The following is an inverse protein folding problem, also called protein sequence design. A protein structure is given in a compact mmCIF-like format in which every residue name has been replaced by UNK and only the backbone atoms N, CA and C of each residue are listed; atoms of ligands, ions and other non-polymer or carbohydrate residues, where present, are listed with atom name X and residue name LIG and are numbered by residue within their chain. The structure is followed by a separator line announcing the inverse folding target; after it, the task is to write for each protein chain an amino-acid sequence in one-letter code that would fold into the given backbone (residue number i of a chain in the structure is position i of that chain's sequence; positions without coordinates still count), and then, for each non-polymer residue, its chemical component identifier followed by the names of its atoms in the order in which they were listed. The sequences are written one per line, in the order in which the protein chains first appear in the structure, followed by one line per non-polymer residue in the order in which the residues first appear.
data_IF_710350062787
#
_entry.id   IF_710350062787
#
_cell.length_a   1.000
_cell.length_b   1.000
_cell.length_c   1.000
_cell.angle_alpha   90.00
_cell.angle_beta   90.00
_cell.angle_gamma   90.00
#
_symmetry.space_group_name_H-M   'P 1'
#
loop_
_entity.id
_entity.type
_entity.pdbx_description
1 polymer ?
#
# COMPACT_ATOMS: atom_id res chain seq x y z
N UNK A 1 58.91 -2.63 -51.50
CA UNK A 1 57.85 -2.36 -49.55
C UNK A 1 56.93 -3.10 -49.66
N UNK A 2 56.22 -4.20 -49.33
CA UNK A 2 57.21 -5.14 -49.10
C UNK A 2 56.01 -6.71 -49.50
N UNK A 3 57.33 -7.79 -49.67
CA UNK A 3 56.86 -9.30 -50.10
C UNK A 3 57.35 -9.90 -48.56
N UNK A 4 56.76 -10.72 -48.95
CA UNK A 4 56.67 -12.14 -47.75
C UNK A 4 55.72 -13.12 -46.99
N UNK A 5 55.28 -13.89 -48.34
CA UNK A 5 54.00 -15.33 -47.84
C UNK A 5 54.69 -16.07 -46.95
N UNK A 6 54.06 -16.77 -46.93
CA UNK A 6 54.27 -18.39 -46.37
C UNK A 6 53.89 -18.84 -44.78
N UNK A 7 53.77 -20.35 -44.17
CA UNK A 7 52.97 -21.28 -45.14
C UNK A 7 52.17 -21.51 -44.01
N UNK A 8 51.45 -22.21 -44.13
CA UNK A 8 50.81 -23.40 -43.32
C UNK A 8 51.33 -24.64 -43.17
N UNK A 9 51.49 -25.58 -41.83
CA UNK A 9 51.78 -26.91 -42.48
C UNK A 9 51.09 -27.73 -40.62
N UNK A 10 50.26 -29.18 -41.20
CA UNK A 10 49.46 -29.95 -40.18
C UNK A 10 49.92 -30.54 -40.02
N UNK A 11 50.03 -30.98 -38.84
CA UNK A 11 49.57 -33.05 -38.80
C UNK A 11 49.17 -33.38 -37.08
N UNK A 12 48.38 -33.52 -36.67
CA UNK A 12 47.51 -35.37 -37.45
C UNK A 12 48.18 -36.13 -35.84
N UNK A 13 47.04 -36.91 -35.15
CA UNK A 13 47.37 -37.99 -34.45
C UNK A 13 48.20 -37.85 -32.67
N UNK A 14 47.39 -38.76 -32.21
CA UNK A 14 46.16 -39.07 -32.31
C UNK A 14 46.20 -40.30 -30.69
N UNK A 15 44.85 -40.45 -29.91
CA UNK A 15 44.86 -41.88 -29.57
C UNK A 15 45.04 -42.55 -27.88
N UNK A 16 43.97 -42.82 -27.02
CA UNK A 16 43.67 -43.67 -26.13
C UNK A 16 43.52 -43.06 -24.90
N UNK A 17 42.38 -43.26 -23.69
CA UNK A 17 41.67 -44.22 -23.85
C UNK A 17 41.54 -44.56 -22.26
N UNK A 18 39.79 -44.24 -21.62
CA UNK A 18 39.71 -44.84 -20.44
C UNK A 18 38.43 -45.30 -20.14
N UNK A 19 37.19 -46.61 -20.36
CA UNK A 19 36.45 -46.59 -19.68
C UNK A 19 36.20 -46.30 -18.38
N UNK A 20 35.40 -46.28 -17.40
CA UNK A 20 35.21 -46.15 -16.04
C UNK A 20 34.13 -46.84 -16.23
N UNK A 21 33.31 -48.00 -15.71
CA UNK A 21 32.07 -48.47 -15.41
C UNK A 21 31.62 -47.51 -13.94
N UNK A 22 30.65 -47.22 -13.93
CA UNK A 22 30.18 -47.36 -12.49
C UNK A 22 28.87 -47.60 -12.42
N UNK A 23 28.56 -48.23 -11.22
CA UNK A 23 28.17 -49.46 -10.66
C UNK A 23 26.87 -49.20 -10.30
N UNK A 24 25.59 -50.07 -10.31
CA UNK A 24 24.58 -49.85 -9.60
C UNK A 24 24.51 -50.45 -8.52
N UNK A 25 24.24 -49.46 -7.51
CA UNK A 25 23.20 -49.30 -6.33
C UNK A 25 21.86 -49.71 -6.39
N UNK A 26 21.19 -51.08 -5.34
CA UNK A 26 20.49 -50.99 -5.17
C UNK A 26 19.47 -51.05 -4.01
N UNK A 27 18.44 -49.89 -4.48
CA UNK A 27 17.82 -49.15 -3.21
C UNK A 27 17.17 -50.58 -2.70
N UNK A 28 17.22 -50.17 -0.76
CA UNK A 28 16.11 -51.20 0.09
C UNK A 28 15.29 -50.24 0.39
N UNK A 29 14.17 -51.61 0.26
CA UNK A 29 13.16 -51.15 0.80
C UNK A 29 12.91 -50.57 2.68
N UNK A 30 12.09 -49.63 2.64
CA UNK A 30 12.02 -48.84 3.49
C UNK A 30 10.66 -50.21 4.14
N UNK A 31 10.80 -50.98 5.40
CA UNK A 31 9.84 -51.39 6.21
C UNK A 31 8.21 -50.87 6.04
N UNK A 32 7.15 -51.48 6.29
CA UNK A 32 5.72 -51.11 7.00
C UNK A 32 5.94 -50.99 8.03
N UNK A 33 5.67 -49.78 9.10
CA UNK A 33 5.01 -49.89 10.37
C UNK A 33 3.67 -49.45 10.34
N UNK A 34 2.65 -50.29 10.46
CA UNK A 34 1.34 -50.03 10.83
C UNK A 34 1.28 -49.43 11.86
N UNK A 35 0.59 -48.43 11.90
CA UNK A 35 0.51 -47.18 13.47
C UNK A 35 -1.03 -47.20 13.29
N UNK A 36 -1.85 -47.73 13.75
CA UNK A 36 -3.55 -47.45 14.32
C UNK A 36 -3.64 -46.19 14.92
N UNK A 37 -4.35 -45.17 14.29
CA UNK A 37 -4.47 -43.95 14.31
C UNK A 37 -5.84 -43.97 15.18
N UNK A 38 -6.04 -43.87 16.37
CA UNK A 38 -7.14 -43.84 17.15
C UNK A 38 -7.86 -42.80 16.78
N UNK A 39 -8.95 -42.01 16.05
CA UNK A 39 -9.72 -41.21 16.02
C UNK A 39 -10.41 -40.54 17.29
N UNK A 40 -10.32 -39.16 18.13
CA UNK A 40 -10.67 -38.39 18.86
C UNK A 40 -12.42 -38.67 18.96
N UNK A 41 -13.17 -38.87 19.54
CA UNK A 41 -14.49 -39.13 20.21
C UNK A 41 -15.35 -37.17 20.09
N UNK A 42 -16.23 -37.30 20.05
CA UNK A 42 -17.17 -36.26 19.40
C UNK A 42 -17.38 -35.59 21.03
N UNK A 43 -17.01 -34.27 21.60
CA UNK A 43 -18.02 -34.09 22.54
C UNK A 43 -19.42 -33.96 22.79
N UNK A 44 -19.98 -35.17 23.62
CA UNK A 44 -21.24 -34.96 24.41
C UNK A 44 -21.92 -33.64 24.92
N UNK A 45 -22.67 -32.77 23.60
CA UNK A 45 -23.00 -31.50 24.31
C UNK A 45 -24.63 -32.12 25.71
N UNK A 46 -24.53 -31.24 26.93
CA UNK A 46 -25.71 -31.42 27.73
C UNK A 46 -26.98 -30.50 26.77
N UNK A 47 -28.01 -30.95 26.58
CA UNK A 47 -29.36 -30.72 26.71
C UNK A 47 -30.08 -29.97 27.95
N UNK A 48 -30.33 -29.04 28.48
CA UNK A 48 -31.29 -29.34 29.35
C UNK A 48 -31.68 -27.74 29.22
N UNK A 49 -32.87 -27.17 28.48
CA UNK A 49 -34.50 -27.03 28.84
C UNK A 49 -34.41 -25.69 30.44
N UNK A 50 -34.86 -24.66 29.51
CA UNK A 50 -35.48 -23.74 30.67
C UNK A 50 -36.42 -22.92 29.75
N UNK A 51 -37.86 -22.91 29.37
CA UNK A 51 -38.98 -22.15 28.69
C UNK A 51 -39.19 -21.61 29.49
N UNK A 52 -39.18 -20.12 29.40
CA UNK A 52 -39.87 -19.07 30.06
C UNK A 52 -40.76 -18.72 28.92
N UNK A 53 -41.94 -18.89 29.14
CA UNK A 53 -42.88 -18.19 28.40
C UNK A 53 -43.50 -16.87 29.11
N UNK A 54 -43.14 -15.87 28.75
CA UNK A 54 -43.70 -14.75 29.39
C UNK A 54 -44.68 -14.43 27.69
N UNK A 55 -46.17 -14.86 28.40
CA UNK A 55 -47.65 -14.44 27.73
C UNK A 55 -47.70 -13.00 28.05
N UNK A 56 -47.53 -11.93 27.29
CA UNK A 56 -48.22 -10.90 27.14
C UNK A 56 -49.31 -10.22 25.90
N UNK A 57 -50.60 -9.75 26.38
CA UNK A 57 -51.50 -10.06 25.50
C UNK A 57 -51.82 -9.08 24.16
N UNK A 58 -52.57 -9.77 23.60
CA UNK A 58 -52.71 -8.47 22.58
C UNK A 58 -53.78 -7.62 22.59
N UNK A 59 -53.24 -6.20 22.22
CA UNK A 59 -54.37 -5.67 21.41
C UNK A 59 -53.93 -3.93 21.34
N UNK A 60 -53.52 -3.76 20.19
CA UNK A 60 -53.89 -2.44 19.09
C UNK A 60 -53.79 -2.04 17.94
N UNK A 61 -54.30 -2.23 17.26
CA UNK A 61 -54.91 -1.32 16.07
C UNK A 61 -54.50 -0.80 15.19
N UNK A 62 -53.94 -1.29 14.27
CA UNK A 62 -54.83 -0.36 12.32
C UNK A 62 -53.47 0.55 12.28
N UNK A 63 -52.11 0.34 11.62
CA UNK A 63 -52.59 1.70 10.53
C UNK A 63 -53.44 2.07 9.50
N UNK A 64 -53.79 3.33 9.58
CA UNK A 64 -54.07 3.50 8.33
C UNK A 64 -53.07 4.29 7.16
N UNK A 65 -53.42 4.57 6.37
CA UNK A 65 -53.09 4.44 4.83
C UNK A 65 -52.75 6.20 4.63
N UNK A 66 -51.31 6.13 3.38
CA UNK A 66 -51.30 6.92 2.72
C UNK A 66 -52.14 7.43 2.00
N UNK A 67 -52.08 9.21 2.00
CA UNK A 67 -52.01 9.35 0.51
C UNK A 67 -50.92 10.95 0.23
N UNK A 68 -51.32 10.83 -1.18
CA UNK A 68 -50.67 11.94 -1.49
C UNK A 68 -50.69 13.74 -1.83
N UNK A 69 -49.39 14.05 -1.95
CA UNK A 69 -49.39 15.51 -2.79
C UNK A 69 -49.48 16.61 -2.05
N UNK A 70 -49.10 17.62 -2.43
CA UNK A 70 -48.96 18.99 -1.85
C UNK A 70 -49.94 20.00 -1.97
N UNK A 71 -50.49 21.36 -1.65
CA UNK A 71 -49.63 22.19 -1.88
C UNK A 71 -48.91 23.45 -1.52
N UNK A 72 -48.42 24.10 -2.41
CA UNK A 72 -47.11 24.90 -1.59
C UNK A 72 -48.01 26.31 -1.08
N UNK A 73 -47.17 27.68 -0.63
CA UNK A 73 -47.21 28.35 0.42
C UNK A 73 -47.82 29.80 0.84
N UNK A 74 -48.08 30.37 1.78
CA UNK A 74 -47.89 31.86 1.77
C UNK A 74 -46.99 32.50 2.69
N UNK A 75 -46.76 33.40 1.61
CA UNK A 75 -45.97 34.22 2.26
C UNK A 75 -46.23 35.46 3.60
N UNK A 76 -45.07 35.92 4.19
CA UNK A 76 -45.69 36.70 5.23
C UNK A 76 -44.54 37.05 6.39
N UNK A 77 -43.46 37.95 5.87
CA UNK A 77 -43.22 39.25 7.08
C UNK A 77 -41.93 38.81 8.20
N UNK A 78 -41.05 39.82 7.69
CA UNK A 78 -40.60 40.76 8.51
C UNK A 78 -39.44 40.72 9.92
N UNK A 79 -38.23 40.83 9.23
CA UNK A 79 -37.25 41.62 10.30
C UNK A 79 -37.38 42.40 11.99
N UNK A 80 -36.82 41.60 12.93
CA UNK A 80 -36.44 42.16 13.87
C UNK A 80 -34.86 41.75 14.09
N UNK A 81 -34.24 42.78 14.05
CA UNK A 81 -32.38 42.59 14.76
C UNK A 81 -32.57 43.41 16.16
N UNK A 82 -32.60 42.68 16.97
CA UNK A 82 -32.23 42.98 18.71
C UNK A 82 -31.20 43.38 18.69
N UNK A 83 -30.30 44.54 18.44
CA UNK A 83 -29.49 45.17 18.91
C UNK A 83 -29.17 45.18 20.85
N UNK A 84 -28.51 43.99 20.91
CA UNK A 84 -27.81 44.33 22.44
C UNK A 84 -26.38 45.19 22.80
N UNK A 85 -26.97 46.34 23.31
CA UNK A 85 -25.36 47.29 23.28
C UNK A 85 -25.36 46.66 24.89
N UNK A 86 -23.78 45.92 24.64
CA UNK A 86 -23.23 45.40 26.25
C UNK A 86 -22.32 46.50 26.55
N UNK A 87 -22.31 47.03 27.98
CA UNK A 87 -21.52 47.96 28.53
C UNK A 87 -20.12 48.16 28.50
N UNK A 88 -19.45 48.81 28.63
CA UNK A 88 -18.07 49.22 28.64
C UNK A 88 -17.44 48.11 29.91
N UNK A 89 -16.96 47.33 29.70
CA UNK A 89 -15.58 46.92 30.69
C UNK A 89 -14.41 47.94 30.39
N UNK A 90 -14.22 48.15 31.86
CA UNK A 90 -12.59 48.96 32.26
C UNK A 90 -11.80 48.03 32.23
N UNK A 91 -10.05 48.95 31.39
CA UNK A 91 -9.37 48.00 31.30
C UNK A 91 -8.79 47.51 32.80
N UNK A 92 -8.09 46.38 32.28
CA UNK A 92 -7.35 45.39 33.07
C UNK A 92 -6.14 44.91 31.75
N UNK A 93 -5.09 46.00 31.79
CA UNK A 93 -3.69 45.74 31.52
C UNK A 93 -3.49 44.30 31.79
N UNK A 94 -3.24 43.33 31.02
CA UNK A 94 -2.96 41.90 31.03
C UNK A 94 -1.63 42.30 31.02
N UNK A 95 -0.74 41.44 31.73
CA UNK A 95 0.86 41.61 32.23
C UNK A 95 1.40 40.83 30.68
N UNK A 96 2.19 42.19 30.31
CA UNK A 96 2.93 41.21 29.25
C UNK A 96 3.36 39.84 29.22
N UNK A 97 3.13 39.02 28.18
CA UNK A 97 3.16 37.42 28.12
C UNK A 97 4.72 37.56 27.83
N UNK A 98 5.58 37.19 28.39
CA UNK A 98 7.04 36.50 28.39
C UNK A 98 6.93 35.67 27.09
N UNK A 99 5.69 35.11 26.65
CA UNK A 99 5.98 34.43 25.67
C UNK A 99 6.25 35.14 23.95
N UNK A 100 6.95 35.79 23.71
CA UNK A 100 8.07 36.36 22.40
C UNK A 100 9.29 35.63 22.78
N UNK A 101 8.91 34.28 22.58
CA UNK A 101 10.15 33.55 21.97
C UNK A 101 10.18 33.59 20.21
N UNK A 102 11.14 34.05 20.06
CA UNK A 102 11.53 34.14 18.04
C UNK A 102 10.77 32.80 17.92
N UNK A 103 9.99 33.79 16.97
CA UNK A 103 9.40 32.58 15.67
C UNK A 103 10.18 32.48 14.63
N UNK A 104 11.76 32.16 15.41
CA UNK A 104 12.53 31.19 14.34
C UNK A 104 11.73 30.27 13.23
N UNK A 105 11.91 30.57 12.11
CA UNK A 105 10.82 29.51 11.28
C UNK A 105 10.00 28.31 11.69
N UNK A 106 9.09 28.36 11.49
CA UNK A 106 7.92 27.68 11.25
C UNK A 106 8.60 26.50 10.41
N UNK A 107 8.98 25.32 10.97
CA UNK A 107 9.69 24.15 9.93
C UNK A 107 8.04 23.44 9.15
N UNK A 108 7.60 23.84 8.26
CA UNK A 108 6.16 23.20 7.86
C UNK A 108 6.52 21.65 7.67
N UNK A 109 5.66 21.09 8.52
CA UNK A 109 5.36 19.17 8.87
C UNK A 109 4.27 19.26 7.21
N UNK A 110 4.76 18.49 6.16
CA UNK A 110 4.10 18.01 4.90
C UNK A 110 3.66 16.57 5.17
N UNK A 111 2.61 16.90 5.07
CA UNK A 111 1.55 15.34 5.10
C UNK A 111 1.98 14.09 3.57
N UNK A 112 2.25 13.08 3.58
CA UNK A 112 2.62 12.91 2.20
C UNK A 112 1.60 11.15 2.39
N UNK A 113 1.13 11.40 3.20
CA UNK A 113 -0.23 10.37 3.40
C UNK A 113 -1.68 10.80 2.44
N UNK A 114 -1.72 9.75 1.38
CA UNK A 114 -3.25 9.85 0.87
C UNK A 114 -4.16 9.28 1.90
N UNK A 115 -5.43 9.81 1.98
CA UNK A 115 -6.39 9.92 2.94
C UNK A 115 -7.13 8.48 2.48
N UNK A 116 -7.69 7.17 3.11
CA UNK A 116 -7.91 6.55 3.04
C UNK A 116 -9.53 6.70 2.78
N UNK A 117 -10.36 6.90 2.22
CA UNK A 117 -11.67 7.10 1.68
C UNK A 117 -12.75 5.87 0.64
N UNK A 118 -14.04 5.83 1.01
CA UNK A 118 -14.76 4.95 0.17
C UNK A 118 -14.36 5.53 -1.20
N UNK A 119 -14.54 3.51 -2.12
CA UNK A 119 -14.14 4.23 -3.52
C UNK A 119 -12.86 4.46 -4.04
N UNK A 120 -11.90 4.50 -3.26
CA UNK A 120 -10.43 4.74 -3.33
C UNK A 120 -9.78 3.96 -4.50
N UNK A 121 -9.38 4.23 -5.89
CA UNK A 121 -8.91 3.36 -6.55
C UNK A 121 -7.47 2.51 -6.18
N UNK A 122 -7.37 3.24 -5.64
CA UNK A 122 -5.76 2.37 -4.41
C UNK A 122 -6.16 1.09 -3.34
N UNK A 123 -7.46 0.63 -3.81
CA UNK A 123 -8.05 -0.32 -2.94
C UNK A 123 -9.29 -0.96 -3.86
N UNK A 124 -9.24 -0.75 -4.91
CA UNK A 124 -11.12 -1.25 -5.28
C UNK A 124 -11.13 -1.40 -7.06
N UNK A 125 -9.85 -1.95 -7.22
CA UNK A 125 -9.18 -2.15 -9.20
C UNK A 125 -9.49 -3.16 -9.06
N UNK A 126 -8.50 -4.31 -8.20
CA UNK A 126 -7.76 -5.51 -8.59
C UNK A 126 -8.66 -6.70 -7.34
N UNK A 127 -8.82 -7.93 -8.28
CA UNK A 127 -9.59 -8.84 -7.46
C UNK A 127 -9.15 -9.15 -6.14
N UNK A 128 -7.93 -8.51 -5.97
CA UNK A 128 -7.22 -9.09 -4.40
C UNK A 128 -7.71 -8.16 -3.60
N UNK A 129 -7.94 -6.74 -3.88
CA UNK A 129 -8.15 -5.67 -3.12
C UNK A 129 -9.56 -5.49 -2.66
N UNK A 130 -9.62 -5.18 -1.42
CA UNK A 130 -10.85 -4.97 -0.12
C UNK A 130 -11.03 -3.43 0.12
N UNK A 131 -12.04 -2.74 -0.78
CA UNK A 131 -12.26 -1.51 -0.51
C UNK A 131 -12.47 -1.28 1.26
N UNK A 132 -12.07 0.57 0.92
CA UNK A 132 -12.39 0.87 2.44
C UNK A 132 -14.25 1.23 2.22
N UNK A 133 -14.73 -0.23 3.54
CA UNK A 133 -16.34 0.31 4.01
C UNK A 133 -16.49 0.90 5.25
N UNK A 134 -17.13 1.94 5.70
CA UNK A 134 -17.61 1.98 6.68
C UNK A 134 -18.54 1.76 7.33
N UNK A 135 -19.20 1.06 8.33
CA UNK A 135 -20.66 1.03 8.36
C UNK A 135 -20.60 1.43 10.38
N UNK A 136 -21.72 2.22 10.15
CA UNK A 136 -22.26 2.74 11.77
C UNK A 136 -22.51 1.68 12.79
N UNK A 137 -21.77 1.38 14.33
CA UNK A 137 -21.84 0.53 15.09
C UNK A 137 -23.02 1.61 15.97
N UNK A 138 -22.47 2.93 15.99
CA UNK A 138 -23.51 3.89 17.06
C UNK A 138 -23.66 5.34 16.54
N UNK A 139 -24.64 6.13 16.11
CA UNK A 139 -24.89 7.52 16.05
C UNK A 139 -24.70 8.64 16.99
N UNK A 140 -24.70 9.81 16.67
CA UNK A 140 -24.13 10.76 17.86
C UNK A 140 -25.76 11.13 18.22
N UNK A 141 -27.16 11.15 16.80
CA UNK A 141 -28.68 11.11 17.06
C UNK A 141 -29.16 10.36 18.75
N UNK A 142 -28.53 9.10 18.07
CA UNK A 142 -29.49 7.76 18.70
C UNK A 142 -28.23 7.74 20.53
N UNK A 143 -27.50 7.51 20.20
CA UNK A 143 -26.08 7.03 20.90
C UNK A 143 -25.16 7.97 21.98
N UNK A 144 -25.25 9.21 21.46
CA UNK A 144 -24.33 10.59 21.58
C UNK A 144 -22.93 9.93 21.52
N UNK A 145 -22.79 9.36 20.84
CA UNK A 145 -21.19 8.71 20.13
C UNK A 145 -21.16 8.33 18.67
N UNK A 146 -20.19 8.63 17.71
CA UNK A 146 -20.17 8.28 16.64
C UNK A 146 -19.35 7.15 16.73
N UNK A 147 -19.43 5.95 16.73
CA UNK A 147 -18.91 4.39 16.42
C UNK A 147 -18.85 3.94 15.28
N UNK A 148 -17.75 3.24 14.65
CA UNK A 148 -18.02 2.76 13.44
C UNK A 148 -16.69 1.51 13.18
N UNK A 149 -17.48 0.34 12.30
CA UNK A 149 -16.52 -0.63 11.67
C UNK A 149 -15.89 -0.13 10.83
N UNK A 150 -14.98 -0.32 10.69
CA UNK A 150 -14.30 -0.19 9.05
C UNK A 150 -13.47 -2.15 8.34
N UNK A 151 -14.14 -1.84 7.55
CA UNK A 151 -13.25 -3.20 6.27
C UNK A 151 -12.93 -2.22 5.65
N UNK A 152 -11.42 -2.65 5.07
CA UNK A 152 -10.37 -2.73 4.33
C UNK A 152 -9.40 -3.40 4.36
N UNK A 153 -8.56 -3.64 2.92
CA UNK A 153 -7.73 -4.69 3.08
C UNK A 153 -6.02 -4.13 3.60
N UNK A 154 -5.14 -4.78 3.20
CA UNK A 154 -3.98 -4.68 3.77
C UNK A 154 -3.21 -3.20 3.06
N UNK A 155 -3.66 -3.31 1.54
CA UNK A 155 -3.06 -2.71 0.69
C UNK A 155 -3.72 -1.20 0.30
N UNK A 156 -4.65 -0.85 0.99
CA UNK A 156 -5.30 0.52 0.88
C UNK A 156 -4.54 1.59 1.10
N UNK A 157 -4.65 2.67 -0.04
CA UNK A 157 -4.13 4.21 0.35
C UNK A 157 -2.76 4.15 0.17
N UNK A 158 -2.00 4.89 1.09
CA UNK A 158 -0.34 4.92 1.30
C UNK A 158 0.16 3.81 1.90
N UNK A 159 0.84 3.22 1.56
CA UNK A 159 0.87 1.51 2.64
C UNK A 159 2.45 1.08 2.68
N UNK A 160 2.78 0.39 3.29
CA UNK A 160 4.10 -0.11 3.58
C UNK A 160 4.20 -1.53 3.38
N UNK A 161 4.97 -2.04 2.51
CA UNK A 161 5.11 -3.64 2.03
C UNK A 161 6.43 -3.80 2.94
N UNK A 162 7.21 -5.05 3.05
CA UNK A 162 8.17 -5.84 3.65
C UNK A 162 7.88 -6.84 2.90
N UNK A 163 9.57 -7.62 3.00
CA UNK A 163 9.79 -8.92 2.45
C UNK A 163 8.70 -10.43 2.51
N UNK A 164 8.08 -9.88 3.33
CA UNK A 164 7.08 -10.96 3.67
C UNK A 164 5.97 -10.82 2.59
N UNK A 165 5.80 -10.14 1.72
CA UNK A 165 4.28 -9.62 1.09
C UNK A 165 4.93 -10.93 -0.40
N UNK A 166 6.23 -11.29 -0.67
CA UNK A 166 6.58 -12.01 -1.47
C UNK A 166 6.83 -13.34 -0.71
N UNK A 167 7.63 -13.48 0.29
CA UNK A 167 8.09 -14.76 0.67
C UNK A 167 7.02 -14.90 2.08
N UNK A 168 6.58 -15.58 2.99
CA UNK A 168 5.61 -15.62 3.87
C UNK A 168 6.99 -16.45 5.38
N UNK A 169 8.25 -16.48 4.78
CA UNK A 169 9.48 -16.36 5.75
C UNK A 169 10.44 -15.30 6.15
N UNK A 170 9.36 -14.06 5.01
CA UNK A 170 10.35 -12.65 5.15
C UNK A 170 9.32 -11.81 6.40
N UNK A 171 10.32 -10.63 6.99
CA UNK A 171 9.70 -9.60 7.67
C UNK A 171 8.24 -9.36 7.77
N UNK A 172 7.69 -9.16 8.62
CA UNK A 172 6.33 -8.17 8.76
C UNK A 172 6.54 -6.87 9.30
N UNK A 173 5.29 -6.58 9.50
CA UNK A 173 4.71 -5.11 9.51
C UNK A 173 5.45 -4.99 11.27
N UNK A 174 5.17 -5.67 12.48
CA UNK A 174 5.91 -5.87 13.35
C UNK A 174 6.87 -6.38 13.67
N UNK A 175 7.36 -7.05 12.65
CA UNK A 175 9.34 -7.80 13.19
C UNK A 175 10.43 -5.90 12.44
N UNK A 176 9.81 -4.66 12.04
CA UNK A 176 10.24 -3.71 11.72
C UNK A 176 11.03 -3.00 13.02
N UNK A 177 11.96 -2.76 13.33
CA UNK A 177 12.34 -1.52 14.02
C UNK A 177 11.75 -0.21 13.73
N UNK A 178 11.01 0.04 15.40
CA UNK A 178 10.18 1.13 14.84
C UNK A 178 10.95 2.54 14.73
N UNK A 179 12.20 2.88 15.78
CA UNK A 179 13.47 3.42 16.09
C UNK A 179 14.07 3.98 14.48
N UNK A 180 13.70 2.91 13.24
CA UNK A 180 14.36 3.22 12.30
C UNK A 180 13.31 3.56 11.09
N UNK A 181 11.88 3.70 11.78
CA UNK A 181 11.18 4.33 10.58
C UNK A 181 10.30 5.94 11.24
N UNK A 182 11.03 6.40 12.35
CA UNK A 182 11.02 8.10 12.76
C UNK A 182 11.78 8.75 12.52
N UNK A 183 11.88 10.07 12.13
CA UNK A 183 12.86 10.94 11.52
C UNK A 183 14.26 10.51 10.55
N UNK A 184 13.84 9.71 9.78
CA UNK A 184 14.88 9.15 8.67
C UNK A 184 15.39 10.53 7.63
N UNK A 185 16.88 10.50 7.52
CA UNK A 185 17.14 11.56 7.03
C UNK A 185 16.84 10.87 5.51
N UNK A 186 16.58 11.64 4.51
CA UNK A 186 15.54 10.86 3.57
C UNK A 186 16.19 11.62 1.92
N UNK A 187 16.63 10.96 1.20
CA UNK A 187 17.10 11.79 0.12
C UNK A 187 15.71 11.47 -1.12
N UNK A 188 15.78 12.48 -1.70
CA UNK A 188 14.46 12.88 -2.86
C UNK A 188 15.18 12.64 -4.36
N UNK A 189 14.87 11.16 -4.91
CA UNK A 189 15.16 11.43 -6.52
C UNK A 189 14.05 11.59 -6.92
N UNK A 190 14.04 12.69 -7.56
CA UNK A 190 12.93 13.29 -8.46
C UNK A 190 13.25 12.73 -10.11
N UNK A 191 11.98 12.56 -10.24
CA UNK A 191 11.96 11.74 -11.64
C UNK A 191 10.68 11.95 -12.35
N UNK A 192 10.64 12.91 -13.02
CA UNK A 192 9.07 13.30 -13.57
C UNK A 192 8.73 11.99 -14.37
N UNK A 193 7.56 11.78 -14.15
CA UNK A 193 6.69 10.70 -15.15
C UNK A 193 5.05 11.09 -15.34
N UNK A 194 4.72 10.97 -16.69
CA UNK A 194 3.43 11.26 -16.96
C UNK A 194 3.11 9.58 -17.14
N UNK A 195 2.09 9.39 -17.29
CA UNK A 195 0.71 8.49 -17.31
C UNK A 195 1.59 7.29 -18.22
N UNK A 196 0.90 6.58 -17.61
CA UNK A 196 1.64 4.92 -17.74
C UNK A 196 3.01 4.89 -18.42
N UNK A 197 3.75 6.02 -17.81
CA UNK A 197 4.83 5.93 -18.18
C UNK A 197 6.43 5.06 -17.68
N UNK A 198 7.09 3.94 -18.00
CA UNK A 198 8.02 3.60 -17.15
C UNK A 198 9.38 4.20 -16.86
N UNK A 199 9.91 3.84 -15.94
CA UNK A 199 11.05 4.60 -15.25
C UNK A 199 11.69 3.07 -15.51
N UNK A 200 13.06 4.03 -16.24
CA UNK A 200 14.26 3.15 -16.56
C UNK A 200 15.71 2.77 -16.21
N UNK A 201 16.55 1.98 -16.19
CA UNK A 201 17.89 2.16 -15.90
C UNK A 201 18.52 3.37 -15.89
N UNK A 202 17.91 4.30 -16.88
CA UNK A 202 18.81 5.50 -17.50
C UNK A 202 18.01 6.79 -16.64
N UNK A 203 16.94 6.72 -15.98
CA UNK A 203 16.12 7.42 -15.36
C UNK A 203 16.87 7.08 -13.18
N UNK A 204 16.89 5.94 -13.47
CA UNK A 204 17.43 6.02 -11.81
C UNK A 204 18.72 6.22 -11.69
N UNK A 205 20.10 6.14 -12.66
CA UNK A 205 20.92 6.42 -12.80
C UNK A 205 21.51 8.15 -12.30
N UNK A 206 20.07 8.96 -13.17
CA UNK A 206 20.40 10.10 -13.89
C UNK A 206 20.01 10.88 -12.47
N UNK A 207 19.23 10.24 -11.91
CA UNK A 207 18.47 10.80 -10.60
C UNK A 207 19.33 10.58 -9.71
N UNK A 208 20.31 9.49 -9.20
CA UNK A 208 21.21 9.16 -7.99
C UNK A 208 22.25 10.02 -8.41
N UNK A 209 22.89 10.26 -9.73
CA UNK A 209 23.63 11.08 -9.92
C UNK A 209 23.62 12.94 -9.97
N UNK A 210 22.37 13.09 -9.89
CA UNK A 210 22.47 14.51 -9.96
C UNK A 210 22.41 14.99 -8.31
N UNK A 211 21.62 13.82 -7.56
CA UNK A 211 21.35 13.87 -6.22
C UNK A 211 22.70 13.69 -5.08
N UNK A 212 23.65 13.20 -6.43
CA UNK A 212 24.86 12.82 -5.81
C UNK A 212 25.72 14.10 -5.12
N UNK A 213 25.17 14.43 -4.01
CA UNK A 213 26.32 15.88 -3.39
C UNK A 213 27.47 15.03 -1.97
N UNK A 214 28.46 14.57 -3.06
CA UNK A 214 29.37 14.24 -2.07
C UNK A 214 29.33 13.50 -0.59
N UNK A 215 28.62 12.42 -0.90
CA UNK A 215 28.77 11.47 -0.07
C UNK A 215 27.34 11.26 1.05
N UNK A 216 26.72 12.31 0.99
CA UNK A 216 25.33 12.36 1.94
C UNK A 216 24.19 11.16 1.92
N UNK A 217 24.56 10.27 1.69
CA UNK A 217 23.48 9.36 0.90
C UNK A 217 23.23 8.05 2.12
N UNK A 218 24.58 7.27 2.27
CA UNK A 218 24.97 6.34 2.89
C UNK A 218 23.67 6.61 4.56
N UNK A 219 22.96 5.24 4.65
CA UNK A 219 21.87 4.88 5.64
C UNK A 219 20.59 6.18 5.57
N UNK A 220 20.89 6.81 4.29
CA UNK A 220 19.49 7.40 4.16
C UNK A 220 18.41 6.62 3.64
N UNK A 221 17.09 7.18 4.30
CA UNK A 221 16.12 6.46 3.03
C UNK A 221 16.55 7.07 1.78
N UNK A 222 15.03 6.57 0.75
CA UNK A 222 15.20 7.28 -0.58
C UNK A 222 13.56 7.21 -0.96
N UNK A 223 13.17 8.75 -1.43
CA UNK A 223 11.88 9.38 -1.66
C UNK A 223 11.85 9.49 -3.50
N UNK A 224 11.19 8.60 -4.14
CA UNK A 224 11.16 9.00 -5.61
C UNK A 224 10.01 9.69 -5.63
N UNK A 225 10.18 10.91 -6.48
CA UNK A 225 9.04 11.52 -6.55
C UNK A 225 8.54 11.87 -7.98
N UNK A 226 7.65 11.26 -8.73
CA UNK A 226 7.07 11.33 -10.29
C UNK A 226 6.54 13.06 -10.30
N UNK A 227 5.73 13.28 -9.45
CA UNK A 227 4.42 14.29 -9.36
C UNK A 227 2.86 13.21 -9.33
N UNK A 228 3.01 12.03 -9.66
CA UNK A 228 1.80 11.69 -9.40
C UNK A 228 1.02 12.05 -8.26
N UNK A 229 1.76 11.73 -6.85
CA UNK A 229 1.00 12.02 -5.87
C UNK A 229 0.62 13.21 -5.76
N UNK A 230 0.32 13.97 -6.32
CA UNK A 230 -0.20 15.47 -6.72
C UNK A 230 -1.55 15.67 -7.42
N UNK A 231 -1.74 14.43 -7.80
CA UNK A 231 -3.22 14.72 -9.10
C UNK A 231 -3.77 13.68 -7.59
N UNK A 232 -5.58 14.05 -7.90
CA UNK A 232 -6.52 13.60 -7.01
C UNK A 232 -7.06 12.50 -7.50
N UNK A 233 -6.83 11.66 -6.67
CA UNK A 233 -7.58 9.92 -6.80
C UNK A 233 -9.06 10.01 -7.12
N UNK A 234 -9.68 10.87 -7.07
CA UNK A 234 -11.24 11.07 -6.70
C UNK A 234 -11.57 11.79 -8.66
N UNK A 235 -10.45 12.53 -8.52
CA UNK A 235 -10.70 13.01 -9.96
C UNK A 235 -10.56 12.31 -10.87
N UNK A 236 -9.53 10.86 -10.79
CA UNK A 236 -8.72 10.20 -11.73
C UNK A 236 -9.62 9.24 -11.47
N UNK A 237 -10.17 8.77 -10.84
CA UNK A 237 -10.71 7.30 -10.23
C UNK A 237 -9.87 6.05 -11.23
N UNK A 238 -10.15 5.18 -11.01
CA UNK A 238 -9.74 3.85 -11.52
C UNK A 238 -7.85 4.16 -12.36
N UNK A 239 -8.09 5.21 -13.20
CA UNK A 239 -6.54 5.81 -13.88
C UNK A 239 -6.14 6.17 -12.74
N UNK A 240 -5.67 6.34 -11.77
CA UNK A 240 -4.87 7.25 -10.73
C UNK A 240 -4.19 5.72 -10.62
N UNK A 241 -5.04 4.26 -10.18
CA UNK A 241 -4.03 3.34 -10.24
C UNK A 241 -3.73 2.86 -11.28
N UNK A 242 -4.61 2.86 -12.30
CA UNK A 242 -4.16 1.98 -13.62
C UNK A 242 -2.83 2.86 -14.58
N UNK A 243 -3.07 3.74 -14.61
CA UNK A 243 -2.38 4.76 -15.86
C UNK A 243 -0.94 5.36 -14.50
N UNK A 244 -0.74 5.00 -13.51
CA UNK A 244 0.65 5.25 -12.46
C UNK A 244 1.95 4.80 -13.13
N UNK A 245 2.66 5.91 -13.25
CA UNK A 245 4.36 5.68 -13.69
C UNK A 245 4.64 4.36 -12.69
N UNK A 246 5.54 3.65 -13.41
CA UNK A 246 6.08 2.07 -12.76
C UNK A 246 7.37 2.29 -13.16
N UNK A 247 7.99 1.20 -11.88
CA UNK A 247 9.43 0.86 -12.71
C UNK A 247 9.30 -0.06 -13.55
N UNK A 248 10.54 -0.35 -14.53
CA UNK A 248 10.53 -1.40 -15.44
C UNK A 248 11.40 -2.18 -14.33
N UNK A 249 11.12 -3.96 -14.55
CA UNK A 249 12.00 -4.91 -14.20
C UNK A 249 13.81 -4.26 -13.93
N UNK A 250 14.49 -3.91 -15.22
CA UNK A 250 15.66 -3.52 -15.27
C UNK A 250 15.67 -3.01 -14.35
N UNK A 251 15.10 -0.99 -14.34
CA UNK A 251 15.17 -0.25 -13.56
C UNK A 251 14.94 -0.37 -11.84
N UNK A 252 13.85 -1.21 -11.73
CA UNK A 252 13.72 -1.57 -10.25
C UNK A 252 15.17 -2.46 -9.97
N UNK A 253 15.56 -3.25 -10.98
CA UNK A 253 17.24 -4.12 -10.29
C UNK A 253 18.32 -3.23 -10.36
N UNK A 254 18.13 -2.04 -11.14
CA UNK A 254 18.89 -0.87 -10.70
C UNK A 254 18.97 -0.07 -9.49
N UNK A 255 18.01 0.22 -9.41
CA UNK A 255 17.45 0.86 -8.07
C UNK A 255 17.47 -0.39 -6.88
N UNK A 256 17.46 -1.32 -6.39
CA UNK A 256 17.88 -1.95 -5.71
C UNK A 256 19.26 -2.32 -5.19
N UNK A 257 19.85 -2.12 -6.59
CA UNK A 257 21.17 -2.02 -6.19
C UNK A 257 21.86 -1.22 -5.52
N UNK A 258 21.26 0.04 -5.69
CA UNK A 258 21.54 1.49 -5.31
C UNK A 258 21.46 1.19 -3.51
N UNK A 259 20.12 1.04 -3.67
CA UNK A 259 19.63 1.14 -2.24
C UNK A 259 20.33 0.14 -1.29
N UNK A 260 20.47 -1.34 -1.77
CA UNK A 260 21.45 -2.33 -1.11
C UNK A 260 22.48 -1.70 -0.96
N UNK A 261 23.51 -0.72 -1.60
CA UNK A 261 24.75 -0.62 -1.54
C UNK A 261 24.67 0.56 -0.97
N UNK A 262 23.82 1.73 -0.82
CA UNK A 262 23.84 2.47 0.29
C UNK A 262 23.72 2.23 1.48
N UNK A 263 23.02 1.11 1.60
CA UNK A 263 22.16 0.74 2.91
C UNK A 263 21.45 1.49 3.59
N UNK A 264 19.93 1.45 2.28
CA UNK A 264 18.77 2.48 2.42
C UNK A 264 18.06 1.62 3.32
N UNK A 265 17.02 2.03 4.64
CA UNK A 265 16.29 1.55 5.49
C UNK A 265 14.89 1.50 5.15
N UNK A 266 14.68 2.31 3.91
CA UNK A 266 13.23 2.30 3.44
C UNK A 266 13.21 3.21 2.44
N UNK A 267 12.73 2.97 1.29
CA UNK A 267 12.45 3.05 -0.29
C UNK A 267 11.23 3.65 -0.23
N UNK A 268 10.35 4.62 -0.62
CA UNK A 268 8.76 5.31 -0.92
C UNK A 268 9.00 6.07 -2.08
N UNK A 269 7.84 6.08 -2.63
CA UNK A 269 7.12 6.65 -3.91
C UNK A 269 6.08 7.03 -3.82
N UNK A 270 5.60 7.97 -4.89
CA UNK A 270 4.42 8.75 -5.43
C UNK A 270 3.46 7.89 -6.18
N UNK A 271 4.22 6.88 -6.76
CA UNK A 271 3.49 5.83 -7.45
C UNK A 271 2.15 5.41 -6.66
N UNK A 272 1.23 5.28 -7.66
CA UNK A 272 -0.08 4.31 -6.90
C UNK A 272 0.64 2.56 -6.71
N UNK A 273 1.66 2.31 -7.72
CA UNK A 273 2.21 0.89 -6.91
C UNK A 273 3.46 0.97 -8.00
N UNK A 274 4.25 0.42 -7.51
CA UNK A 274 5.68 0.38 -8.29
C UNK A 274 5.63 -0.83 -9.49
N UNK A 275 4.85 -1.62 -9.55
CA UNK A 275 4.81 -2.91 -10.71
C UNK A 275 3.86 -1.71 -11.72
N UNK A 276 3.91 -2.20 -13.05
CA UNK A 276 2.68 -1.88 -13.77
C UNK A 276 1.64 -2.43 -13.52
N UNK A 277 0.76 -1.34 -13.24
CA UNK A 277 -0.57 -2.03 -12.27
C UNK A 277 -1.37 -3.43 -13.17
N UNK A 278 -1.16 -4.13 -12.38
CA UNK A 278 -2.50 -5.81 -12.65
C UNK A 278 -1.05 -6.31 -13.50
N UNK A 279 0.33 -6.06 -13.56
CA UNK A 279 1.01 -6.52 -14.69
C UNK A 279 0.52 -6.56 -16.08
N UNK A 280 0.51 -8.11 -16.87
CA UNK A 280 0.66 -8.42 -17.98
C UNK A 280 -1.08 -9.30 -17.91
N UNK A 281 -1.15 -10.11 -16.80
CA UNK A 281 -2.50 -10.92 -16.66
C UNK A 281 -3.49 -10.38 -16.13
N UNK A 282 -3.60 -9.94 -14.68
CA UNK A 282 -4.52 -9.26 -14.25
C UNK A 282 -4.98 -8.09 -14.56
N UNK A 283 -4.10 -7.12 -15.56
CA UNK A 283 -4.78 -5.80 -16.12
C UNK A 283 -5.79 -6.59 -17.09
N UNK A 284 -5.32 -7.40 -18.34
CA UNK A 284 -5.78 -7.71 -19.56
C UNK A 284 -6.78 -8.99 -18.91
N UNK A 285 -7.13 -9.33 -17.92
CA UNK A 285 -7.92 -10.49 -18.10
C UNK A 285 -8.55 -9.86 -16.81
N UNK A 286 -8.70 -8.97 -16.18
CA UNK A 286 -9.45 -8.41 -14.79
C UNK A 286 -10.09 -6.80 -15.23
N UNK A 287 -8.69 -5.77 -15.08
CA UNK A 287 -9.11 -4.52 -15.23
C UNK A 287 -9.59 -4.56 -16.45
N UNK A 288 -9.49 -5.06 -17.41
CA UNK A 288 -10.38 -4.84 -19.05
C UNK A 288 -11.93 -4.77 -18.94
N UNK A 289 -12.24 -5.27 -18.05
CA UNK A 289 -13.71 -6.10 -17.96
C UNK A 289 -14.10 -4.79 -17.27
N UNK A 290 -15.87 -4.03 -17.49
CA UNK A 290 -16.35 -3.21 -17.46
C UNK A 290 -16.39 -3.13 -15.21
N UNK A 291 -16.54 -2.30 -14.69
CA UNK A 291 -16.43 -2.13 -13.33
C UNK A 291 -17.38 -3.04 -12.50
N UNK A 292 -18.85 -2.98 -13.39
CA UNK A 292 -19.77 -3.54 -12.63
C UNK A 292 -19.85 -5.31 -12.57
N UNK A 293 -19.25 -5.58 -13.75
CA UNK A 293 -18.72 -6.73 -13.69
C UNK A 293 -17.43 -7.42 -13.19
N UNK A 294 -16.18 -7.32 -12.55
CA UNK A 294 -15.47 -7.31 -11.92
C UNK A 294 -15.69 -6.52 -10.65
N UNK A 295 -16.17 -6.70 -9.39
CA UNK A 295 -16.44 -6.25 -7.98
C UNK A 295 -15.03 -6.98 -7.10
N UNK A 296 -14.27 -6.36 -6.65
CA UNK A 296 -13.20 -6.52 -6.47
C UNK A 296 -13.48 -7.73 -5.02
N UNK A 297 -12.59 -8.09 -3.93
CA UNK A 297 -12.83 -8.80 -3.44
C UNK A 297 -13.81 -8.56 -1.79
N UNK A 298 -14.52 -9.31 -1.19
CA UNK A 298 -14.67 -10.76 -1.02
C UNK A 298 -16.15 -11.15 -2.14
N UNK A 299 -16.28 -10.38 -3.43
CA UNK A 299 -17.02 -10.53 -4.28
C UNK A 299 -16.45 -12.09 -4.63
N UNK A 300 -17.84 -13.11 -5.35
CA UNK A 300 -17.86 -14.56 -5.42
C UNK A 300 -17.09 -14.23 -6.76
N UNK A 301 -17.25 -13.13 -8.14
CA UNK A 301 -16.69 -12.87 -9.01
C UNK A 301 -14.69 -12.91 -8.97
N UNK A 302 -14.29 -11.83 -7.96
CA UNK A 302 -13.08 -11.92 -7.45
C UNK A 302 -12.58 -13.27 -6.86
N UNK A 303 -13.18 -14.04 -6.16
CA UNK A 303 -13.02 -15.32 -5.65
C UNK A 303 -12.85 -16.51 -6.64
N UNK A 304 -13.58 -16.18 -7.83
CA UNK A 304 -13.81 -17.43 -8.76
C UNK A 304 -12.26 -16.42 -9.52
N UNK A 305 -11.81 -15.51 -9.90
CA UNK A 305 -10.77 -15.20 -10.23
C UNK A 305 -9.63 -15.37 -9.92
N UNK A 306 -9.44 -15.45 -8.23
CA UNK A 306 -7.98 -15.91 -7.42
C UNK A 306 -8.06 -17.32 -7.88
N UNK A 307 -9.04 -18.14 -7.58
CA UNK A 307 -8.71 -19.25 -8.09
C UNK A 307 -7.88 -20.12 -8.99
N UNK A 308 -8.32 -19.40 -10.02
CA UNK A 308 -7.98 -19.84 -11.13
C UNK A 308 -6.23 -18.40 -11.91
N UNK A 309 -6.12 -17.49 -11.09
CA UNK A 309 -4.65 -16.73 -11.05
C UNK A 309 -4.13 -17.53 -10.18
N UNK A 310 -2.80 -18.03 -10.56
CA UNK A 310 -1.92 -19.27 -10.27
C UNK A 310 -0.41 -18.34 -9.98
N UNK A 311 0.20 -19.00 -8.75
CA UNK A 311 1.58 -18.10 -8.23
C UNK A 311 2.78 -17.77 -9.50
N UNK A 312 2.67 -18.40 -10.41
CA UNK A 312 3.41 -17.77 -11.54
C UNK A 312 2.69 -16.44 -12.06
N UNK A 313 1.67 -16.07 -12.47
CA UNK A 313 0.83 -15.11 -13.01
C UNK A 313 0.97 -14.07 -12.03
N UNK A 314 0.73 -14.09 -10.99
CA UNK A 314 1.01 -13.29 -9.97
C UNK A 314 2.10 -13.05 -9.16
N UNK A 315 3.45 -13.95 -9.60
CA UNK A 315 4.82 -13.34 -9.57
C UNK A 315 5.00 -12.58 -10.77
N UNK A 316 4.36 -12.70 -11.99
CA UNK A 316 5.07 -12.11 -12.91
C UNK A 316 4.68 -10.98 -13.27
N UNK A 317 3.38 -10.73 -12.53
CA UNK A 317 2.49 -9.63 -12.97
C UNK A 317 2.98 -8.41 -11.77
N UNK A 318 3.81 -9.21 -10.44
CA UNK A 318 4.51 -8.31 -9.18
C UNK A 318 5.96 -8.67 -8.91
N UNK A 319 6.54 -8.80 -9.97
CA UNK A 319 8.01 -9.05 -9.87
C UNK A 319 8.78 -7.69 -9.70
N UNK A 320 8.80 -6.51 -10.01
CA UNK A 320 9.34 -5.49 -9.26
C UNK A 320 8.72 -5.26 -7.85
N UNK A 321 7.71 -4.90 -7.13
CA UNK A 321 7.15 -5.55 -6.21
C UNK A 321 8.18 -6.46 -5.28
N UNK A 322 8.12 -7.54 -5.64
CA UNK A 322 8.69 -8.80 -5.03
C UNK A 322 9.83 -8.25 -5.19
N UNK A 323 10.60 -8.12 -5.66
CA UNK A 323 12.43 -7.39 -6.09
C UNK A 323 12.84 -6.89 -5.02
N UNK A 324 11.71 -5.63 -5.10
CA UNK A 324 12.06 -4.64 -4.03
C UNK A 324 12.17 -4.26 -2.45
N UNK A 325 10.95 -5.10 -2.25
CA UNK A 325 10.87 -5.49 -0.83
C UNK A 325 11.47 -6.49 -0.02
N UNK A 326 12.23 -7.28 -1.84
CA UNK A 326 13.03 -8.25 -0.72
C UNK A 326 14.58 -7.81 -0.37
N UNK A 327 14.73 -6.11 -1.05
CA UNK A 327 15.77 -5.20 -0.30
C UNK A 327 15.51 -4.67 0.70
N UNK A 328 14.34 -3.89 0.43
CA UNK A 328 13.69 -2.84 1.56
C UNK A 328 12.94 -2.69 1.92
N UNK A 329 12.32 -2.43 2.70
CA UNK A 329 10.58 -2.18 3.33
C UNK A 329 10.07 -1.04 2.22
N UNK A 330 9.23 -1.10 1.32
CA UNK A 330 8.51 -0.14 0.78
C UNK A 330 7.51 0.65 0.83
N UNK A 331 6.97 1.74 1.05
CA UNK A 331 6.26 2.57 0.70
C UNK A 331 5.26 3.12 -0.79
N UNK A 332 4.18 2.91 -0.77
CA UNK A 332 3.78 3.32 -2.49
C UNK A 332 2.09 4.23 -1.95
N UNK A 333 1.99 5.09 -2.81
CA UNK A 333 1.03 5.92 -3.46
C UNK A 333 1.16 7.02 -1.97
N UNK A 334 2.05 7.31 -2.53
CA UNK A 334 2.24 8.87 -1.41
C UNK A 334 1.48 9.90 -1.66
N UNK A 335 0.92 10.83 -1.40
CA UNK A 335 0.54 12.18 -1.88
C UNK A 335 0.99 13.50 -1.67
N UNK A 336 0.79 14.63 -2.26
CA UNK A 336 1.66 15.82 -2.29
C UNK A 336 2.82 15.77 -2.26
N UNK A 337 3.32 15.47 -2.51
CA UNK A 337 4.94 15.14 -2.90
C UNK A 337 5.44 16.20 -3.69
N UNK A 338 4.62 16.61 -4.16
CA UNK A 338 5.04 17.90 -5.15
C UNK A 338 5.42 19.55 -4.05
N UNK A 339 4.29 19.01 -2.84
CA UNK A 339 5.01 20.32 -1.88
C UNK A 339 6.33 20.17 -1.15
N UNK A 340 7.44 18.88 -1.65
CA UNK A 340 8.73 18.88 -0.67
C UNK A 340 9.66 19.72 -1.86
N UNK A 341 9.85 20.79 -2.15
CA UNK A 341 11.24 21.35 -2.61
C UNK A 341 12.25 21.13 -2.13
N UNK A 342 12.61 20.65 -0.79
CA UNK A 342 14.28 20.01 -0.74
C UNK A 342 15.01 18.98 -0.97
N UNK A 343 16.14 18.99 -1.22
CA UNK A 343 16.37 17.74 -2.00
C UNK A 343 16.76 16.43 -0.99
N UNK A 344 16.91 16.83 0.65
CA UNK A 344 16.95 16.10 1.68
C UNK A 344 15.06 16.93 2.87
N UNK A 345 15.05 15.99 3.34
CA UNK A 345 13.77 15.78 4.23
C UNK A 345 14.39 14.49 5.31
N UNK A 346 13.25 15.43 6.11
CA UNK A 346 13.93 14.46 7.72
C UNK A 346 11.85 13.78 7.25
N UNK A 347 11.93 12.18 7.92
CA UNK A 347 10.84 11.47 7.04
C UNK A 347 10.57 10.60 8.33
N UNK A 348 9.41 10.69 8.59
CA UNK A 348 8.59 9.65 9.23
C UNK A 348 7.62 8.96 8.53
N UNK A 349 7.34 7.60 8.47
CA UNK A 349 6.72 6.16 7.67
C UNK A 349 6.15 5.48 8.78
N UNK A 350 4.96 5.49 9.42
CA UNK A 350 4.51 4.57 10.91
C UNK A 350 3.51 4.03 9.98
N UNK A 351 3.73 2.95 9.50
CA UNK A 351 2.78 1.73 9.15
C UNK A 351 1.59 1.42 10.66
N UNK A 352 0.23 1.21 10.56
CA UNK A 352 -0.41 0.35 11.31
C UNK A 352 0.13 -0.75 11.70
N UNK A 353 -0.02 -0.47 13.68
CA UNK A 353 0.38 -1.95 14.71
C UNK A 353 -0.15 -2.59 14.18
N UNK A 354 -0.58 -3.51 13.28
CA UNK A 354 -0.81 -4.95 13.02
C UNK A 354 0.23 -5.79 13.14
N UNK A 355 -0.55 -7.36 13.87
CA UNK A 355 0.89 -7.99 13.85
C UNK A 355 0.44 -9.25 12.36
N UNK A 356 1.55 -10.08 12.50
CA UNK A 356 1.72 -10.96 11.57
C UNK A 356 1.19 -10.65 10.08
N UNK A 357 1.50 -9.03 9.42
CA UNK A 357 0.82 -8.97 8.08
C UNK A 357 2.33 -8.45 7.86
N UNK A 358 2.44 -8.45 5.79
CA UNK A 358 3.73 -8.13 5.32
C UNK A 358 2.76 -6.57 4.47
N UNK A 359 2.00 -6.06 4.86
CA UNK A 359 1.93 -4.53 3.83
C UNK A 359 0.78 -4.57 4.91
N UNK A 360 0.70 -2.49 5.25
CA UNK A 360 -0.47 -1.93 6.27
C UNK A 360 -0.63 -0.83 5.27
N UNK A 361 -1.41 -0.01 5.41
CA UNK A 361 -1.18 1.14 5.61
C UNK A 361 -0.32 2.20 6.67
N UNK A 362 -0.08 2.99 5.89
CA UNK A 362 0.88 3.82 6.18
C UNK A 362 0.72 5.24 6.48
N UNK A 363 0.85 6.13 7.55
CA UNK A 363 1.55 7.22 7.94
C UNK A 363 2.68 8.02 7.71
N UNK A 364 2.76 9.18 6.86
CA UNK A 364 4.23 9.19 6.45
C UNK A 364 3.62 10.96 6.55
N UNK A 365 4.72 11.58 6.71
CA UNK A 365 5.30 13.12 7.23
C UNK A 365 6.54 13.59 6.68
N UNK A 366 7.24 14.64 6.33
CA UNK A 366 8.20 14.73 6.06
C UNK A 366 8.48 16.77 6.18
N UNK A 367 9.73 16.79 6.72
CA UNK A 367 10.13 18.02 7.18
C UNK A 367 11.44 18.72 6.38
N UNK A 368 11.46 19.91 5.52
CA UNK A 368 13.13 19.91 4.79
C UNK A 368 13.53 20.05 5.74
N UNK A 369 14.74 19.59 5.85
CA UNK A 369 16.30 19.27 6.42
C UNK A 369 17.21 20.30 6.11
#
# INVERSE_FOLDING_TARGET
MSAGTAKACSTRNGRRGGLGTARHSRPTKPGSICGTTSAPAAPVGPDRTSRHRCRCTRRCRRWPRWPTAGPSPPSGSRSRSCRCTSPARRGHRAPSSPWRSDMTATSSVHTLTLPIAPHSPVSSVFPWDSPHLREDIATVERNRAHLFHIRMGSGTGTRMRTSGYGDASGATIDSLPRDRLVNLDTVVLRIPKDREESIGPADVRTAFEASDTAGAWTGCAVLLVTGWGDHSPRELGEDYLLATPHLSAAGAADLAGELRRRGAPLFLTDCADVDRPGGRHARAEWASVVPWQRPPWPSDQAKAYLRHYPAEKARADRAVSLSLTAVVPTVVALAGCGSIQADRVRLTALPLAVTDVAEAPCTVVAEPL
#
